data_IF_483158136819
#
_entry.id   IF_483158136819
#
_cell.length_a   1.000
_cell.length_b   1.000
_cell.length_c   1.000
_cell.angle_alpha   90.00
_cell.angle_beta   90.00
_cell.angle_gamma   90.00
#
_symmetry.space_group_name_H-M   'P 1'
#
loop_
_entity.id
_entity.type
_entity.pdbx_description
1 polymer ?
#
# COMPACT_ATOMS: atom_id res chain seq x y z
N UNK A 1 29.63 2.70 5.48
CA UNK A 1 29.89 1.73 4.28
C UNK A 1 30.46 2.44 3.29
N UNK A 2 31.41 1.45 2.99
CA UNK A 2 32.35 1.50 1.52
C UNK A 2 31.68 1.72 0.65
N UNK A 3 31.73 2.73 -0.51
CA UNK A 3 31.00 2.67 -1.60
C UNK A 3 30.97 1.71 -2.53
N UNK A 4 32.41 0.88 -2.84
CA UNK A 4 32.73 -0.05 -3.76
C UNK A 4 31.76 -1.35 -3.20
N UNK A 5 31.05 -1.46 -1.86
CA UNK A 5 30.32 -2.26 -1.69
C UNK A 5 29.03 -2.20 -1.72
N UNK A 6 28.18 -0.79 -1.81
CA UNK A 6 26.95 -1.35 -1.90
C UNK A 6 26.73 -1.11 -3.55
N UNK A 7 28.06 -0.59 -4.49
CA UNK A 7 28.01 -0.61 -5.69
C UNK A 7 27.78 -2.04 -6.35
N UNK A 8 28.53 -3.03 -5.54
CA UNK A 8 28.49 -4.44 -5.83
C UNK A 8 26.84 -5.04 -5.47
N UNK A 9 26.30 -5.11 -4.17
CA UNK A 9 25.02 -5.10 -3.61
C UNK A 9 23.88 -4.68 -4.73
N UNK A 10 23.92 -3.41 -5.30
CA UNK A 10 22.86 -2.80 -5.96
C UNK A 10 23.17 -3.33 -7.57
N UNK A 11 24.12 -3.53 -7.80
CA UNK A 11 24.47 -3.47 -9.39
C UNK A 11 24.78 -2.22 -9.80
N UNK A 12 24.87 -1.34 -9.19
CA UNK A 12 24.51 0.21 -9.95
C UNK A 12 26.28 0.88 -9.75
N UNK A 13 26.86 1.63 -10.57
CA UNK A 13 27.75 2.17 -10.60
C UNK A 13 28.04 3.35 -9.81
N UNK A 14 29.55 3.20 -9.36
CA UNK A 14 30.35 3.95 -7.77
C UNK A 14 29.86 5.53 -8.65
N UNK A 15 29.73 5.86 -9.64
CA UNK A 15 29.38 7.20 -10.41
C UNK A 15 28.08 8.02 -10.10
N UNK A 16 27.33 6.62 -10.30
CA UNK A 16 25.75 6.91 -9.72
C UNK A 16 25.29 6.76 -8.14
N UNK A 17 26.01 6.37 -7.50
CA UNK A 17 25.99 6.91 -5.98
C UNK A 17 26.29 7.56 -5.70
N UNK A 18 27.51 7.96 -6.00
CA UNK A 18 27.69 9.54 -5.57
C UNK A 18 27.15 10.78 -6.30
N UNK A 19 26.02 10.90 -7.51
CA UNK A 19 24.68 11.32 -7.46
C UNK A 19 24.16 11.43 -6.91
N UNK A 20 23.36 10.79 -5.78
CA UNK A 20 22.58 10.33 -4.76
C UNK A 20 22.72 10.72 -3.50
N UNK A 21 24.16 10.64 -3.59
CA UNK A 21 24.64 11.36 -1.96
C UNK A 21 24.42 13.00 -2.04
N UNK A 22 24.85 13.43 -3.19
CA UNK A 22 24.88 14.66 -3.47
C UNK A 22 23.48 15.47 -3.10
N UNK A 23 22.33 14.54 -3.98
CA UNK A 23 21.15 15.04 -3.41
C UNK A 23 20.23 14.25 -2.08
N UNK A 24 20.99 14.13 -1.04
CA UNK A 24 20.60 13.55 -0.02
C UNK A 24 19.53 11.91 0.25
N UNK A 25 19.78 11.47 -1.31
CA UNK A 25 18.39 10.48 -1.48
C UNK A 25 19.21 8.76 -0.99
N UNK A 26 19.44 9.12 0.27
CA UNK A 26 20.43 7.13 0.37
C UNK A 26 20.09 7.48 1.98
N UNK A 27 19.09 6.42 2.26
CA UNK A 27 18.39 5.97 3.62
C UNK A 27 19.80 5.56 4.90
N UNK A 28 20.53 6.58 5.47
CA UNK A 28 21.32 5.59 6.59
C UNK A 28 22.91 5.74 6.58
N UNK A 29 23.04 6.84 5.48
CA UNK A 29 24.55 7.76 5.95
C UNK A 29 24.92 8.80 6.60
N UNK A 30 24.88 8.62 8.04
CA UNK A 30 25.56 9.61 9.17
C UNK A 30 27.13 10.08 8.73
N UNK A 31 27.44 11.53 8.72
CA UNK A 31 28.94 12.09 8.75
C UNK A 31 29.25 11.27 10.16
N UNK A 32 30.14 10.34 10.01
CA UNK A 32 30.93 10.79 11.54
C UNK A 32 31.80 10.98 11.48
N UNK A 33 32.42 12.05 12.15
CA UNK A 33 34.17 12.84 12.31
C UNK A 33 34.44 11.30 13.34
N UNK A 34 36.00 10.50 13.16
CA UNK A 34 36.90 9.56 13.92
C UNK A 34 36.02 8.36 13.65
N UNK A 35 36.54 7.83 12.43
CA UNK A 35 36.73 5.79 12.25
C UNK A 35 37.59 5.45 13.44
N UNK A 36 36.32 4.44 14.09
CA UNK A 36 37.51 3.12 14.58
C UNK A 36 36.06 2.29 14.46
N UNK A 37 36.13 0.81 13.70
CA UNK A 37 35.59 -0.46 14.38
C UNK A 37 35.60 -0.93 15.88
N UNK A 38 34.76 -1.76 16.15
CA UNK A 38 35.07 -2.78 17.32
C UNK A 38 33.82 -3.57 17.13
N UNK A 39 33.90 -4.90 16.48
CA UNK A 39 33.45 -5.82 16.81
C UNK A 39 33.07 -6.64 18.72
N UNK A 40 32.38 -7.02 18.65
CA UNK A 40 31.42 -7.59 20.02
C UNK A 40 30.56 -7.49 20.78
N UNK A 41 29.44 -7.80 20.66
CA UNK A 41 29.61 -9.64 21.64
C UNK A 41 28.26 -10.33 21.02
N UNK A 42 28.22 -11.52 21.84
CA UNK A 42 27.50 -12.74 21.65
C UNK A 42 26.49 -13.13 22.22
N UNK A 43 25.52 -12.60 22.47
CA UNK A 43 24.24 -12.98 23.36
C UNK A 43 23.43 -14.24 22.99
N UNK A 44 23.36 -15.61 23.04
CA UNK A 44 22.90 -16.46 23.49
C UNK A 44 21.87 -16.86 22.65
N UNK A 45 22.24 -17.89 21.81
CA UNK A 45 21.11 -19.05 21.58
C UNK A 45 19.32 -19.00 22.01
N UNK A 46 18.59 -18.49 20.60
CA UNK A 46 17.16 -18.80 20.88
C UNK A 46 17.03 -19.11 19.58
N UNK A 47 17.12 -20.47 19.05
CA UNK A 47 16.50 -19.96 17.49
C UNK A 47 15.50 -19.83 17.29
N UNK A 48 15.42 -18.67 16.47
CA UNK A 48 14.16 -18.40 15.74
C UNK A 48 13.13 -20.15 15.27
N UNK A 49 12.58 -20.20 15.74
CA UNK A 49 11.55 -21.73 15.03
C UNK A 49 11.73 -21.40 13.80
N UNK A 50 12.04 -21.69 12.41
CA UNK A 50 11.80 -22.46 11.23
C UNK A 50 10.10 -22.40 11.03
N UNK A 51 9.20 -21.68 11.12
CA UNK A 51 8.03 -21.97 11.36
C UNK A 51 7.87 -22.02 9.33
N UNK A 52 7.56 -23.53 9.11
CA UNK A 52 6.96 -23.78 7.82
C UNK A 52 6.12 -23.08 7.58
N UNK A 53 5.55 -22.74 6.21
CA UNK A 53 4.40 -22.48 5.73
C UNK A 53 3.26 -23.23 5.77
N UNK A 54 2.65 -23.45 6.78
CA UNK A 54 1.50 -24.34 7.24
C UNK A 54 0.61 -23.60 8.28
N UNK A 55 0.08 -22.66 8.19
CA UNK A 55 -0.92 -22.27 8.56
C UNK A 55 -2.13 -21.18 7.37
N UNK A 56 -2.89 -21.90 6.95
CA UNK A 56 -4.22 -21.61 6.18
C UNK A 56 -5.19 -21.40 7.29
N UNK A 57 -4.62 -20.17 7.77
CA UNK A 57 -6.21 -19.67 8.60
C UNK A 57 -6.53 -18.19 8.30
N UNK A 58 -7.43 -17.85 7.44
CA UNK A 58 -7.79 -16.61 6.80
C UNK A 58 -7.72 -15.80 6.96
N UNK A 59 -6.78 -15.04 7.21
CA UNK A 59 -6.54 -13.53 7.40
C UNK A 59 -5.87 -12.76 6.18
N UNK A 60 -7.16 -12.47 5.68
CA UNK A 60 -6.94 -11.17 4.41
C UNK A 60 -5.37 -10.46 4.66
N UNK A 61 -4.13 -10.42 4.45
CA UNK A 61 -3.21 -10.10 4.40
C UNK A 61 -3.17 -8.53 3.74
N UNK A 62 -3.04 -7.50 4.52
CA UNK A 62 -2.62 -6.10 3.86
C UNK A 62 -1.57 -6.52 3.06
N UNK A 63 -1.53 -5.83 1.73
CA UNK A 63 -0.94 -5.92 0.36
C UNK A 63 0.41 -4.89 0.51
N UNK A 64 1.46 -4.89 0.66
CA UNK A 64 2.66 -4.08 0.74
C UNK A 64 2.43 -3.10 -0.94
N UNK A 65 1.58 -1.88 -0.75
CA UNK A 65 1.32 -0.67 -2.29
C UNK A 65 2.83 -0.94 -2.99
N UNK A 66 2.93 -0.80 -4.15
CA UNK A 66 4.00 -0.23 -5.18
C UNK A 66 3.73 1.07 -5.33
N UNK A 67 4.66 2.10 -6.41
CA UNK A 67 4.29 3.04 -6.99
C UNK A 67 3.22 2.60 -7.97
N UNK A 68 3.43 1.72 -8.48
CA UNK A 68 2.02 1.73 -10.09
C UNK A 68 1.29 0.57 -9.75
N UNK A 69 -0.19 1.24 -9.91
CA UNK A 69 -1.66 0.54 -9.71
C UNK A 69 -1.85 -0.60 -9.90
N UNK A 70 -1.36 -0.94 -11.27
CA UNK A 70 -1.36 -2.24 -12.10
C UNK A 70 -1.05 -2.90 -11.36
N UNK A 71 0.35 -3.27 -10.84
CA UNK A 71 1.44 -4.45 -9.90
C UNK A 71 0.41 -4.34 -8.76
N UNK A 72 -0.14 -3.18 -7.94
CA UNK A 72 -1.15 -3.35 -6.89
C UNK A 72 -2.36 -4.19 -7.20
N UNK A 73 -3.06 -3.62 -8.42
CA UNK A 73 -4.54 -4.54 -8.73
C UNK A 73 -3.89 -6.21 -8.79
N UNK A 74 -2.85 -6.28 -9.18
CA UNK A 74 -2.59 -7.79 -9.35
C UNK A 74 -2.24 -8.62 -8.31
N UNK A 75 -2.09 -7.84 -6.88
CA UNK A 75 -2.34 -8.98 -6.16
C UNK A 75 -3.17 -8.89 -5.09
N UNK A 76 -4.05 -7.50 -5.45
CA UNK A 76 -5.54 -8.14 -5.33
C UNK A 76 -6.68 -9.39 -5.41
N UNK A 77 -7.76 -9.30 -4.57
CA UNK A 77 -8.86 -10.78 -4.92
C UNK A 77 -9.27 -10.02 -5.62
N UNK A 78 -9.65 -11.50 -6.60
CA UNK A 78 -10.64 -12.07 -7.57
C UNK A 78 -12.22 -10.69 -7.40
N UNK A 79 -12.57 -10.22 -8.42
CA UNK A 79 -13.97 -9.66 -8.46
C UNK A 79 -14.84 -10.35 -9.71
N UNK A 80 -14.77 -11.21 -9.89
CA UNK A 80 -15.28 -12.22 -10.66
C UNK A 80 -16.92 -12.56 -10.31
N UNK A 81 -16.75 -12.36 -8.74
CA UNK A 81 -18.24 -12.65 -8.43
C UNK A 81 -18.66 -11.64 -7.46
N UNK A 82 -18.45 -10.19 -7.84
CA UNK A 82 -18.85 -9.37 -7.55
C UNK A 82 -19.49 -8.55 -8.33
N UNK A 83 -20.82 -8.29 -8.30
CA UNK A 83 -21.93 -7.49 -8.98
C UNK A 83 -21.86 -6.11 -9.06
N UNK A 84 -21.36 -5.26 -7.68
CA UNK A 84 -21.27 -3.85 -7.62
C UNK A 84 -21.12 -4.20 -6.33
N UNK A 85 -20.09 -2.82 -5.48
CA UNK A 85 -20.32 -2.24 -4.67
C UNK A 85 -21.02 -1.35 -3.61
N UNK A 86 -22.10 -1.12 -3.03
CA UNK A 86 -22.55 -0.20 -2.19
C UNK A 86 -21.43 0.71 -0.97
N UNK A 87 -21.10 1.58 -1.17
CA UNK A 87 -20.42 2.41 -0.22
C UNK A 87 -21.48 3.16 1.22
N UNK A 88 -21.95 2.78 2.11
CA UNK A 88 -22.97 3.16 2.77
C UNK A 88 -22.66 3.94 3.99
N UNK A 89 -22.96 5.02 4.50
CA UNK A 89 -22.98 6.15 5.66
C UNK A 89 -23.43 5.77 6.84
N UNK A 90 -22.94 6.52 7.82
CA UNK A 90 -22.99 5.64 9.17
C UNK A 90 -24.86 6.08 9.54
N UNK A 91 -25.39 7.01 8.46
CA UNK A 91 -27.18 6.94 8.33
C UNK A 91 -27.59 5.83 7.78
N UNK A 92 -26.89 4.84 7.11
CA UNK A 92 -27.76 4.14 6.38
C UNK A 92 -27.71 4.44 4.44
N UNK A 93 -27.38 5.63 4.20
CA UNK A 93 -27.63 6.28 3.33
C UNK A 93 -26.38 5.49 2.30
N UNK A 94 -26.56 5.18 1.36
CA UNK A 94 -25.63 5.13 -0.28
C UNK A 94 -25.28 6.31 -0.51
N UNK A 95 -23.71 6.28 -0.42
CA UNK A 95 -23.03 7.67 -0.60
C UNK A 95 -22.76 7.13 -1.90
N UNK A 96 -22.34 6.04 -2.27
CA UNK A 96 -22.11 5.88 -3.63
C UNK A 96 -22.25 4.52 -4.19
N UNK A 97 -22.19 4.37 -5.20
CA UNK A 97 -22.19 2.72 -5.98
C UNK A 97 -21.02 2.53 -6.78
N UNK A 98 -20.57 1.68 -6.98
CA UNK A 98 -19.31 1.11 -7.53
C UNK A 98 -19.55 -0.27 -8.30
N UNK A 99 -20.33 -0.01 -9.87
CA UNK A 99 -20.58 -1.63 -10.59
C UNK A 99 -19.46 -2.22 -11.36
N UNK A 100 -19.62 -3.35 -11.47
CA UNK A 100 -18.26 -4.28 -11.74
C UNK A 100 -18.41 -3.53 -13.41
N UNK A 101 -18.37 -2.64 -14.17
CA UNK A 101 -18.47 -2.69 -15.36
C UNK A 101 -17.25 -2.12 -15.86
N UNK A 102 -16.90 -2.18 -17.26
CA UNK A 102 -15.14 -2.07 -18.16
C UNK A 102 -15.44 -0.67 -17.53
N UNK A 103 -13.92 -0.66 -16.87
CA UNK A 103 -13.30 1.07 -16.37
C UNK A 103 -13.61 1.32 -15.19
N UNK A 104 -14.43 0.59 -14.26
CA UNK A 104 -14.60 0.55 -12.85
C UNK A 104 -14.48 -0.38 -12.18
N UNK A 105 -13.76 -1.52 -13.09
CA UNK A 105 -13.17 -2.84 -12.41
C UNK A 105 -12.07 -2.74 -11.24
N UNK A 106 -11.28 -1.83 -11.70
CA UNK A 106 -9.80 -1.38 -11.03
C UNK A 106 -10.25 -0.64 -9.59
N UNK A 107 -11.37 0.44 -9.84
CA UNK A 107 -11.49 0.47 -8.14
C UNK A 107 -12.49 -0.49 -7.83
N UNK A 108 -13.36 -1.00 -8.16
CA UNK A 108 -14.24 -2.60 -7.68
C UNK A 108 -12.92 -3.26 -7.13
N UNK A 109 -11.95 -3.66 -7.28
CA UNK A 109 -10.75 -4.68 -6.91
C UNK A 109 -10.53 -3.74 -5.78
N UNK A 110 -10.13 -2.62 -5.42
CA UNK A 110 -9.35 -2.02 -4.88
C UNK A 110 -10.69 -1.76 -2.98
N UNK A 111 -11.59 -1.56 -3.57
CA UNK A 111 -12.74 -1.27 -2.85
C UNK A 111 -12.69 -3.01 -1.85
N UNK A 112 -12.86 -4.12 -2.55
CA UNK A 112 -13.31 -5.02 -2.43
C UNK A 112 -12.10 -5.62 -1.08
N UNK A 113 -11.31 -5.65 -2.11
CA UNK A 113 -9.73 -5.59 -0.76
C UNK A 113 -9.74 -4.67 0.57
N UNK A 114 -10.16 -3.50 0.21
CA UNK A 114 -10.32 -3.00 1.91
C UNK A 114 -11.02 -3.58 2.37
N UNK A 115 -12.49 -3.99 1.92
CA UNK A 115 -13.57 -4.48 2.86
C UNK A 115 -13.24 -6.04 3.30
N UNK A 116 -12.23 -6.61 2.73
CA UNK A 116 -11.68 -8.15 3.50
C UNK A 116 -10.62 -7.55 4.73
N UNK A 117 -9.41 -6.83 4.43
CA UNK A 117 -8.66 -6.23 4.87
C UNK A 117 -9.22 -5.52 6.05
N UNK A 118 -10.00 -5.03 6.13
CA UNK A 118 -10.30 -3.60 7.36
C UNK A 118 -11.45 -3.68 8.03
N UNK A 119 -12.50 -4.49 7.09
CA UNK A 119 -13.90 -4.46 7.01
C UNK A 119 -14.56 -3.34 7.10
N UNK A 120 -14.15 -2.21 7.59
CA UNK A 120 -14.85 -0.83 7.57
C UNK A 120 -13.71 0.28 7.08
N UNK A 121 -14.64 1.03 5.86
CA UNK A 121 -13.93 2.50 5.22
C UNK A 121 -13.38 3.37 6.33
N UNK A 122 -12.86 3.21 7.51
CA UNK A 122 -12.18 4.29 7.98
C UNK A 122 -10.98 5.45 7.35
N UNK A 123 -10.07 6.23 8.23
CA UNK A 123 -9.09 6.82 8.08
C UNK A 123 -7.82 6.01 7.64
N UNK A 124 -7.97 4.53 8.42
CA UNK A 124 -6.53 3.68 7.97
C UNK A 124 -6.73 3.25 7.05
N UNK A 125 -7.85 2.59 6.89
CA UNK A 125 -8.50 2.02 5.48
C UNK A 125 -8.51 3.00 3.91
N UNK A 126 -8.52 3.99 4.54
CA UNK A 126 -8.65 5.13 3.48
C UNK A 126 -7.12 5.06 2.86
N UNK A 127 -6.12 5.66 3.82
CA UNK A 127 -4.70 5.69 3.94
C UNK A 127 -4.08 5.00 3.41
N UNK A 128 -4.57 3.52 3.26
CA UNK A 128 -4.19 2.43 2.68
C UNK A 128 -4.78 2.80 1.40
N UNK A 129 -5.79 2.16 1.19
CA UNK A 129 -6.67 2.44 0.08
C UNK A 129 -5.43 3.86 -0.98
N UNK A 130 -5.62 4.89 -0.79
CA UNK A 130 -4.82 5.70 -1.02
C UNK A 130 -3.35 5.25 -1.63
N UNK A 131 -2.52 4.67 -1.12
CA UNK A 131 -1.27 3.64 -0.71
C UNK A 131 -1.31 2.55 -2.42
N UNK A 132 -2.80 2.24 -2.79
CA UNK A 132 -2.81 1.06 -3.41
C UNK A 132 -3.37 1.58 -4.57
N UNK A 133 -3.71 3.02 -4.58
CA UNK A 133 -4.13 3.80 -6.07
C UNK A 133 -2.89 4.63 -6.86
N UNK A 134 -1.97 4.27 -5.41
CA UNK A 134 -0.14 4.64 -6.37
C UNK A 134 0.02 6.38 -7.16
N UNK A 135 0.16 6.05 -8.47
CA UNK A 135 0.12 7.32 -9.27
C UNK A 135 -1.38 7.91 -9.63
N UNK A 136 -2.61 7.79 -9.16
CA UNK A 136 -3.45 7.95 -9.11
C UNK A 136 -4.12 8.57 -7.76
N UNK A 137 -3.65 8.72 -6.89
CA UNK A 137 -3.28 9.32 -5.78
C UNK A 137 -3.12 10.62 -5.79
N UNK A 138 -1.91 11.09 -6.85
CA UNK A 138 -1.11 12.15 -7.06
C UNK A 138 -1.92 12.77 -7.91
N UNK A 139 -2.45 12.35 -8.98
CA UNK A 139 -3.80 13.09 -10.16
C UNK A 139 -4.19 13.77 -9.11
N UNK A 140 -5.43 13.25 -8.48
CA UNK A 140 -6.49 13.47 -7.88
C UNK A 140 -6.25 14.97 -7.06
N UNK A 141 -5.32 14.91 -6.30
CA UNK A 141 -4.67 15.88 -5.83
C UNK A 141 -4.03 16.83 -5.96
N UNK A 142 -3.98 16.96 -7.30
CA UNK A 142 -3.11 18.36 -8.53
C UNK A 142 -4.62 18.43 -8.90
N UNK A 143 -5.83 17.74 -9.15
CA UNK A 143 -6.92 17.53 -10.32
C UNK A 143 -8.60 17.10 -9.50
N UNK A 144 -8.78 17.97 -8.10
CA UNK A 144 -10.11 17.40 -7.48
C UNK A 144 -11.00 17.09 -7.96
N UNK A 145 -12.11 16.08 -8.18
CA UNK A 145 -13.11 15.76 -9.02
C UNK A 145 -12.57 15.20 -10.50
N UNK A 146 -11.34 14.83 -10.34
CA UNK A 146 -11.39 14.06 -11.65
C UNK A 146 -11.09 12.40 -11.18
N UNK A 147 -11.02 12.24 -9.73
CA UNK A 147 -11.10 10.74 -9.15
C UNK A 147 -11.71 10.45 -8.38
N UNK A 148 -13.48 10.34 -8.71
CA UNK A 148 -14.40 10.36 -7.36
C UNK A 148 -13.90 9.37 -6.90
N UNK A 149 -13.56 8.07 -6.93
CA UNK A 149 -13.18 7.25 -6.31
C UNK A 149 -11.84 7.37 -5.07
N UNK A 150 -11.32 8.49 -5.48
CA UNK A 150 -9.79 8.82 -4.96
C UNK A 150 -10.07 9.73 -4.10
N UNK A 151 -10.73 10.64 -4.43
CA UNK A 151 -11.33 11.74 -4.01
C UNK A 151 -11.84 11.74 -3.04
N UNK A 152 -13.29 10.57 -2.66
CA UNK A 152 -13.39 10.29 -1.27
C UNK A 152 -12.07 9.39 -0.26
N UNK A 153 -11.40 8.58 -1.13
CA UNK A 153 -10.19 8.27 -0.06
C UNK A 153 -9.57 9.75 1.31
N UNK A 154 -9.81 10.21 0.10
CA UNK A 154 -9.16 12.03 0.51
C UNK A 154 -9.47 12.42 1.45
N UNK A 155 -11.12 12.08 1.14
CA UNK A 155 -11.90 13.22 2.10
C UNK A 155 -12.01 12.21 3.35
N UNK A 156 -12.17 10.83 3.71
CA UNK A 156 -12.20 9.85 4.80
C UNK A 156 -10.95 10.21 5.15
N UNK A 157 -9.45 10.43 4.71
CA UNK A 157 -8.38 10.52 5.58
C UNK A 157 -8.49 12.16 6.34
N UNK A 158 -8.85 13.09 5.50
CA UNK A 158 -9.16 14.50 6.02
C UNK A 158 -9.90 14.41 7.28
N UNK A 159 -10.65 13.84 7.75
CA UNK A 159 -11.84 13.39 8.76
C UNK A 159 -12.93 13.34 8.33
N UNK A 160 -13.47 12.82 7.60
CA UNK A 160 -14.55 12.66 6.96
C UNK A 160 -14.99 11.07 7.52
N UNK A 161 -16.39 11.33 7.46
CA UNK A 161 -16.88 9.94 7.51
C UNK A 161 -16.62 8.49 7.17
N UNK A 162 -16.27 7.88 8.59
CA UNK A 162 -16.26 6.53 7.75
C UNK A 162 -17.25 5.22 7.35
N UNK A 163 -17.42 5.25 5.87
CA UNK A 163 -18.23 4.34 5.44
C UNK A 163 -18.16 2.43 5.32
N UNK A 164 -19.58 2.16 5.50
CA UNK A 164 -19.36 0.60 5.28
C UNK A 164 -19.43 0.14 3.99
N UNK A 165 -18.49 -0.83 3.62
CA UNK A 165 -18.21 -1.31 1.98
C UNK A 165 -19.18 -2.79 2.20
N UNK A 166 -20.19 -2.48 1.68
CA UNK A 166 -21.22 -3.83 0.76
C UNK A 166 -20.68 -4.24 0.02
N UNK A 167 -20.22 -5.36 -0.10
CA UNK A 167 -19.95 -6.34 -1.14
C UNK A 167 -21.58 -6.80 -1.78
N UNK A 168 -22.20 -6.84 -2.90
CA UNK A 168 -23.06 -7.11 -3.47
C UNK A 168 -22.62 -8.76 -4.57
N UNK A 169 -23.12 -9.64 -4.35
CA UNK A 169 -22.40 -11.10 -5.36
C UNK A 169 -23.19 -11.00 -6.74
N UNK A 170 -22.43 -11.53 -7.49
CA UNK A 170 -23.46 -11.63 -8.61
C UNK A 170 -24.63 -12.79 -8.93
N UNK A 171 -25.74 -13.09 -8.91
CA UNK A 171 -26.74 -14.02 -8.58
C UNK A 171 -26.47 -15.19 -9.80
#
# INVERSE_FOLDING_TARGET
MLIGEIAHATGRSSHTIRGYESQGLLPGVQRGAAGRCAEADRIRYGRPRTLAPDRTDGVFSVIQPTPVFKDNLAQLPAIDGVARIDLVGTNGDVVATIENQPGKQGSLAVYNYLQHAFGTLDAKAAEHGLAVFAEHTADARNRPGAHPNVDRLLAIVAGGEALRIDVVAKG
#
